data_IF_679674287866
#
_entry.id   IF_679674287866
#
_cell.length_a   1.000
_cell.length_b   1.000
_cell.length_c   1.000
_cell.angle_alpha   90.00
_cell.angle_beta   90.00
_cell.angle_gamma   90.00
#
_symmetry.space_group_name_H-M   'P 1'
#
loop_
_entity.id
_entity.type
_entity.pdbx_description
1 polymer ?
#
# COMPACT_ATOMS: atom_id res chain seq x y z
N UNK A 1 -22.87 -23.47 -34.76
CA UNK A 1 -21.23 -23.22 -34.72
C UNK A 1 -21.18 -23.65 -33.45
N UNK A 2 -20.68 -24.13 -32.80
CA UNK A 2 -19.99 -23.88 -30.76
C UNK A 2 -19.46 -22.77 -30.18
N UNK A 3 -20.26 -22.30 -29.26
CA UNK A 3 -19.82 -21.36 -28.53
C UNK A 3 -18.38 -21.32 -28.27
N UNK A 4 -17.49 -20.78 -28.60
CA UNK A 4 -15.85 -20.77 -27.66
C UNK A 4 -16.67 -19.73 -25.95
N UNK A 5 -16.02 -20.76 -24.95
CA UNK A 5 -15.60 -20.36 -23.85
C UNK A 5 -14.53 -19.84 -23.54
N UNK A 6 -14.09 -18.40 -23.37
CA UNK A 6 -13.15 -17.73 -23.16
C UNK A 6 -12.59 -16.96 -21.69
N UNK A 7 -12.88 -18.22 -20.65
CA UNK A 7 -12.65 -18.26 -19.20
C UNK A 7 -11.46 -17.81 -18.64
N UNK A 8 -10.56 -18.57 -19.37
CA UNK A 8 -9.20 -18.38 -18.80
C UNK A 8 -9.26 -16.71 -19.19
N UNK A 9 -8.78 -16.21 -20.12
CA UNK A 9 -8.80 -14.92 -20.55
C UNK A 9 -10.08 -14.49 -19.67
N UNK A 10 -11.27 -13.81 -19.53
CA UNK A 10 -11.78 -13.27 -18.31
C UNK A 10 -10.75 -13.36 -17.20
N UNK A 11 -10.61 -14.16 -16.57
CA UNK A 11 -10.17 -15.22 -15.77
C UNK A 11 -8.56 -13.71 -15.20
N UNK A 12 -7.78 -13.90 -16.41
CA UNK A 12 -6.66 -13.00 -16.21
C UNK A 12 -6.93 -11.50 -16.23
N UNK A 13 -7.99 -10.87 -17.53
CA UNK A 13 -8.23 -10.34 -17.22
C UNK A 13 -9.28 -9.33 -15.84
N UNK A 14 -9.39 -10.24 -15.21
CA UNK A 14 -10.38 -9.69 -13.54
C UNK A 14 -9.12 -9.42 -13.04
N UNK A 15 -7.93 -10.60 -13.09
CA UNK A 15 -6.81 -10.74 -11.71
C UNK A 15 -6.01 -9.67 -12.14
N UNK A 16 -5.97 -8.75 -13.24
CA UNK A 16 -5.27 -7.94 -13.38
C UNK A 16 -5.69 -6.59 -13.08
N UNK A 17 -7.05 -6.63 -13.28
CA UNK A 17 -7.89 -5.40 -13.18
C UNK A 17 -7.99 -5.44 -11.13
N UNK A 18 -7.85 -6.54 -10.58
CA UNK A 18 -7.94 -6.26 -8.88
C UNK A 18 -6.47 -6.06 -8.59
N UNK A 19 -5.76 -6.39 -9.32
CA UNK A 19 -4.16 -6.13 -9.21
C UNK A 19 -3.97 -4.52 -9.14
N UNK A 20 -4.65 -3.97 -10.22
CA UNK A 20 -4.41 -2.38 -10.26
C UNK A 20 -5.40 -1.73 -8.94
N UNK A 21 -6.80 -2.37 -8.63
CA UNK A 21 -7.43 -1.86 -7.47
C UNK A 21 -6.51 -2.27 -6.13
N UNK A 22 -5.92 -3.58 -6.26
CA UNK A 22 -5.03 -3.51 -4.44
C UNK A 22 -4.12 -2.73 -4.64
N UNK A 23 -3.26 -2.47 -5.83
CA UNK A 23 -1.99 -1.33 -5.77
C UNK A 23 -2.97 0.13 -5.84
N UNK A 24 -3.73 0.21 -6.27
CA UNK A 24 -4.76 1.61 -5.55
C UNK A 24 -5.02 1.55 -3.97
N UNK A 25 -5.21 0.33 -3.41
CA UNK A 25 -5.49 0.62 -1.91
C UNK A 25 -3.99 0.73 -0.96
N UNK A 26 -2.90 0.56 -1.64
CA UNK A 26 -1.53 0.39 -0.83
C UNK A 26 -1.12 2.19 -1.53
N UNK A 27 -1.33 3.08 -2.57
CA UNK A 27 -1.39 3.86 -2.91
C UNK A 27 -1.97 5.03 -1.66
N UNK A 28 -3.34 4.41 -1.28
CA UNK A 28 -4.30 5.18 -0.25
C UNK A 28 -3.87 4.62 0.93
N UNK A 29 -3.12 3.78 1.37
CA UNK A 29 -2.82 3.90 2.80
C UNK A 29 -1.18 4.46 3.06
N UNK A 30 -0.47 4.15 1.83
CA UNK A 30 0.99 5.20 1.74
C UNK A 30 0.49 6.67 2.25
N UNK A 31 -0.26 7.13 1.77
CA UNK A 31 -1.05 8.57 1.66
C UNK A 31 -1.37 8.88 3.16
N UNK A 32 -2.55 8.11 3.70
CA UNK A 32 -2.77 8.44 4.65
C UNK A 32 -1.64 7.67 5.71
N UNK A 33 -0.74 7.57 5.66
CA UNK A 33 0.24 7.49 6.39
C UNK A 33 1.29 8.37 6.58
N UNK A 34 1.84 8.76 5.24
CA UNK A 34 2.13 9.85 5.47
C UNK A 34 1.40 11.26 5.95
N UNK A 35 0.57 11.24 6.05
CA UNK A 35 -0.49 12.52 6.75
C UNK A 35 -0.68 12.64 8.12
N UNK A 36 -0.46 11.17 9.01
CA UNK A 36 0.24 11.05 10.12
C UNK A 36 1.36 11.81 10.75
N UNK A 37 2.19 11.59 10.20
CA UNK A 37 3.22 12.46 9.89
C UNK A 37 3.77 13.55 9.60
N UNK A 38 3.57 14.56 10.56
CA UNK A 38 3.27 16.26 10.71
C UNK A 38 4.64 17.04 11.49
N UNK A 39 5.10 17.96 10.69
CA UNK A 39 5.95 18.75 11.79
C UNK A 39 5.67 18.84 13.42
N UNK A 40 6.63 18.38 14.13
CA UNK A 40 5.86 18.26 15.45
C UNK A 40 5.76 16.71 15.93
N UNK A 41 5.07 16.05 15.08
CA UNK A 41 4.63 14.57 15.33
C UNK A 41 6.16 13.64 14.90
N UNK A 42 6.89 13.58 15.31
CA UNK A 42 8.35 12.82 15.20
C UNK A 42 8.98 13.20 13.61
N UNK A 43 8.73 14.27 12.49
CA UNK A 43 9.12 14.25 11.36
C UNK A 43 10.45 15.34 11.95
N UNK A 44 11.22 14.86 12.12
CA UNK A 44 12.80 16.31 12.11
C UNK A 44 13.29 16.07 10.45
N UNK A 45 13.38 15.67 9.95
CA UNK A 45 14.18 15.76 8.44
C UNK A 45 13.27 15.23 6.93
N UNK A 46 11.95 14.97 7.64
CA UNK A 46 11.09 14.29 6.92
C UNK A 46 11.54 13.03 6.08
N UNK A 47 13.01 12.29 6.73
CA UNK A 47 13.31 10.91 6.18
C UNK A 47 12.54 9.83 6.32
N UNK A 48 11.91 9.99 7.45
CA UNK A 48 10.73 8.43 7.84
C UNK A 48 9.65 8.84 6.81
N UNK A 49 8.67 9.79 6.72
CA UNK A 49 8.30 10.16 5.64
C UNK A 49 8.11 9.78 4.25
N UNK A 50 9.33 9.90 3.39
CA UNK A 50 9.61 9.58 2.39
C UNK A 50 10.19 8.14 2.37
N UNK A 51 10.52 7.62 3.10
CA UNK A 51 10.34 6.11 3.10
C UNK A 51 9.52 5.05 3.11
N UNK A 52 8.41 5.75 3.49
CA UNK A 52 7.01 4.84 3.75
C UNK A 52 6.31 4.90 1.91
N UNK A 53 6.15 3.84 1.77
CA UNK A 53 5.95 3.64 0.29
C UNK A 53 5.11 2.08 0.32
N UNK A 54 3.93 2.27 -1.11
CA UNK A 54 3.42 0.82 -1.29
C UNK A 54 4.10 -0.21 -2.50
N UNK A 55 4.27 -1.37 -2.30
CA UNK A 55 5.35 -2.26 -2.99
C UNK A 55 4.90 -3.71 -3.16
N UNK A 56 5.74 -4.40 -3.80
CA UNK A 56 5.39 -5.69 -4.10
C UNK A 56 4.84 -6.49 -2.99
N UNK A 57 4.15 -7.55 -2.07
CA UNK A 57 4.47 -8.37 -1.21
C UNK A 57 6.23 -8.94 -0.61
N UNK A 58 6.71 -9.15 -1.58
CA UNK A 58 8.33 -9.66 -1.18
C UNK A 58 9.14 -8.36 -0.95
N UNK A 59 8.57 -6.83 -1.18
CA UNK A 59 10.03 -5.97 -1.38
C UNK A 59 10.19 -5.86 0.01
N UNK A 60 11.66 -5.79 -0.36
CA UNK A 60 12.71 -5.74 0.93
C UNK A 60 13.08 -4.30 1.65
N UNK A 61 12.05 -3.82 2.33
CA UNK A 61 11.95 -2.43 2.49
C UNK A 61 13.20 -1.57 3.50
N UNK A 62 13.95 -2.88 4.33
CA UNK A 62 14.94 -2.86 5.03
C UNK A 62 16.36 -1.83 4.43
N UNK A 63 16.18 -2.34 2.90
CA UNK A 63 17.43 -2.05 1.90
C UNK A 63 17.28 -0.55 1.19
N UNK A 64 15.75 0.17 1.69
CA UNK A 64 15.48 1.16 0.84
C UNK A 64 16.10 2.26 1.31
N UNK A 65 17.00 3.39 0.44
CA UNK A 65 17.72 4.55 0.52
C UNK A 65 17.10 5.71 1.32
N UNK A 66 17.28 6.99 1.58
CA UNK A 66 16.74 8.36 2.72
C UNK A 66 16.00 8.99 1.05
N UNK A 67 15.73 8.80 0.44
CA UNK A 67 15.26 9.45 -1.02
C UNK A 67 13.61 9.15 -0.90
N UNK A 68 13.04 9.88 -1.68
CA UNK A 68 11.38 9.80 -1.72
C UNK A 68 11.07 7.95 -2.62
N UNK A 69 10.80 7.48 -2.18
CA UNK A 69 10.15 5.77 -2.09
C UNK A 69 8.53 5.69 -3.17
N UNK A 70 8.27 6.57 -2.54
CA UNK A 70 6.68 6.71 -2.84
C UNK A 70 6.23 7.27 -3.96
N UNK A 71 4.61 7.21 -3.90
CA UNK A 71 3.92 8.07 -4.59
C UNK A 71 3.44 7.24 -6.25
N UNK A 72 4.24 5.84 -6.75
CA UNK A 72 3.82 5.58 -8.02
C UNK A 72 2.91 3.69 -7.10
N UNK A 73 2.10 3.49 -8.13
CA UNK A 73 1.15 2.49 -8.30
C UNK A 73 2.57 1.62 -7.60
N UNK A 74 2.20 0.36 -6.76
CA UNK A 74 2.66 -0.82 -6.73
C UNK A 74 2.40 -1.84 -7.45
N UNK A 75 3.15 -3.06 -8.53
CA UNK A 75 2.47 -4.23 -8.85
C UNK A 75 1.86 -4.63 -7.91
N UNK A 76 0.62 -4.87 -7.30
CA UNK A 76 -0.01 -5.99 -6.64
C UNK A 76 0.58 -7.09 -7.14
N UNK A 77 1.00 -8.20 -6.45
CA UNK A 77 1.10 -9.33 -7.02
C UNK A 77 0.43 -10.79 -6.39
N UNK A 78 0.09 -11.57 -7.19
CA UNK A 78 -0.99 -12.91 -6.32
C UNK A 78 0.52 -14.02 -6.30
N UNK A 79 -0.20 -14.04 -4.82
CA UNK A 79 0.68 -14.98 -3.81
C UNK A 79 -1.01 -16.14 -3.71
N UNK A 80 -0.63 -17.63 -4.16
CA UNK A 80 -1.70 -18.42 -4.15
C UNK A 80 -3.12 -18.00 -4.27
N UNK A 81 -4.22 -18.09 -3.37
CA UNK A 81 -5.31 -17.36 -3.96
C UNK A 81 -5.61 -15.44 -2.86
N UNK A 82 -4.17 -15.29 -2.74
CA UNK A 82 -4.65 -13.60 -3.05
C UNK A 82 -3.92 -12.42 -4.06
N UNK A 83 -4.34 -11.67 -3.80
CA UNK A 83 -3.33 -10.30 -4.63
C UNK A 83 -3.45 -9.98 -3.57
N UNK A 84 -1.78 -9.45 -3.57
CA UNK A 84 -1.33 -8.56 -2.34
C UNK A 84 -0.65 -7.15 -2.57
N UNK A 85 0.03 -6.53 -1.74
CA UNK A 85 0.25 -5.38 -2.13
C UNK A 85 0.89 -4.92 -0.12
N UNK A 86 2.43 -4.73 -0.42
CA UNK A 86 3.21 -4.48 0.70
C UNK A 86 2.81 -2.80 1.40
N UNK A 87 3.01 -2.01 2.03
CA UNK A 87 3.11 -1.14 2.55
C UNK A 87 3.91 -0.86 4.14
N UNK A 88 4.87 -0.11 3.87
CA UNK A 88 6.28 -0.12 4.55
C UNK A 88 6.71 0.81 4.64
N UNK A 89 8.10 0.90 5.73
CA UNK A 89 8.76 2.30 5.39
C UNK A 89 10.38 1.61 5.72
N UNK A 90 11.52 1.79 5.10
CA UNK A 90 13.05 1.30 5.36
C UNK A 90 13.63 1.67 5.92
N UNK A 91 13.09 2.66 6.74
CA UNK A 91 13.57 3.60 8.02
C UNK A 91 12.95 2.50 9.23
N UNK A 92 13.69 2.04 9.83
CA UNK A 92 13.75 1.74 11.37
C UNK A 92 14.25 3.33 12.45
N UNK A 93 14.11 3.97 11.98
CA UNK A 93 14.30 5.49 12.86
C UNK A 93 13.27 5.91 13.79
N UNK A 94 13.98 5.86 15.23
CA UNK A 94 13.58 6.76 16.50
C UNK A 94 12.34 6.08 16.56
N UNK A 95 11.78 4.89 16.53
CA UNK A 95 10.29 4.64 16.92
C UNK A 95 9.90 4.78 18.60
N UNK A 96 10.86 4.69 19.22
CA UNK A 96 10.74 4.99 20.86
C UNK A 96 11.22 6.82 21.13
N UNK A 97 11.37 7.31 19.80
CA UNK A 97 11.02 8.71 20.20
C UNK A 97 9.85 9.69 19.57
N UNK A 98 9.41 9.29 18.91
CA UNK A 98 8.03 9.01 18.05
C UNK A 98 7.09 8.95 19.07
N UNK A 99 6.55 7.98 19.87
CA UNK A 99 5.87 7.72 20.93
C UNK A 99 6.03 8.36 22.29
N UNK A 100 7.25 9.04 22.69
CA UNK A 100 7.78 9.87 23.99
C UNK A 100 7.53 8.84 24.71
N UNK A 101 7.08 7.50 24.93
CA UNK A 101 7.18 6.67 25.61
C UNK A 101 8.48 5.45 25.37
N UNK A 102 9.63 5.38 26.17
CA UNK A 102 10.88 4.13 25.79
C UNK A 102 10.21 2.67 25.67
N UNK A 103 9.37 2.30 24.91
CA UNK A 103 8.62 1.15 24.33
C UNK A 103 8.50 1.11 23.37
N UNK A 104 8.28 0.23 22.35
CA UNK A 104 7.47 0.27 20.85
C UNK A 104 6.24 -0.82 20.93
N UNK A 105 5.31 0.35 20.67
CA UNK A 105 3.79 0.04 20.97
C UNK A 105 3.10 -0.56 19.12
N UNK A 106 3.66 -0.44 18.19
CA UNK A 106 3.91 -0.79 16.76
C UNK A 106 3.71 0.47 16.12
N UNK A 107 3.42 0.18 14.70
CA UNK A 107 3.77 1.44 13.59
C UNK A 107 2.09 1.77 13.63
N UNK A 108 2.17 2.75 14.59
CA UNK A 108 0.44 3.67 14.22
C UNK A 108 0.41 4.53 13.53
N UNK A 109 1.15 4.82 12.81
CA UNK A 109 0.66 5.57 11.64
C UNK A 109 0.52 4.87 10.17
N UNK A 110 0.67 3.75 10.13
CA UNK A 110 0.60 2.23 9.57
C UNK A 110 -0.63 1.82 9.69
N UNK A 111 -1.01 1.55 11.12
CA UNK A 111 -2.47 0.65 11.31
C UNK A 111 -3.28 1.65 11.14
N UNK A 112 -3.17 2.76 11.48
CA UNK A 112 -4.00 3.69 11.70
C UNK A 112 -4.44 4.41 10.02
N UNK A 113 -3.53 4.59 8.91
CA UNK A 113 -4.02 4.21 7.61
C UNK A 113 -4.87 3.53 7.15
N UNK A 114 -4.24 2.05 7.28
CA UNK A 114 -5.11 0.65 6.71
C UNK A 114 -6.75 0.63 7.56
N UNK A 115 -6.61 1.53 8.73
CA UNK A 115 -8.03 1.38 9.07
C UNK A 115 -8.79 2.45 8.64
N UNK A 116 -8.32 3.28 8.33
CA UNK A 116 -8.59 4.40 7.66
C UNK A 116 -9.50 4.37 5.58
N UNK A 117 -8.17 3.78 5.28
CA UNK A 117 -9.07 3.12 4.04
C UNK A 117 -9.84 1.85 3.71
N UNK A 118 -9.49 0.90 4.54
CA UNK A 118 -10.46 0.00 5.12
C UNK A 118 -12.05 -0.07 4.52
N UNK A 119 -13.06 1.19 5.00
CA UNK A 119 -14.09 1.16 4.39
C UNK A 119 -14.33 1.98 3.04
N UNK A 120 -12.91 1.98 2.26
CA UNK A 120 -13.23 2.64 0.97
C UNK A 120 -12.60 1.18 0.04
N UNK A 121 -12.19 0.55 0.52
CA UNK A 121 -11.41 -0.59 -0.01
C UNK A 121 -12.47 -1.02 -1.19
N UNK A 122 -13.72 -1.48 -1.03
CA UNK A 122 -14.97 -2.15 -1.98
C UNK A 122 -14.99 -1.49 -2.40
N UNK A 123 -15.35 -0.15 -2.08
CA UNK A 123 -15.93 0.45 -3.82
C UNK A 123 -14.14 0.84 -4.70
N UNK A 124 -12.79 1.45 -4.19
CA UNK A 124 -12.36 0.68 -5.40
C UNK A 124 -12.21 0.02 -6.08
N UNK A 125 -11.96 -1.50 -5.76
CA UNK A 125 -12.16 -3.08 -6.16
C UNK A 125 -13.39 -3.07 -7.16
N UNK A 126 -14.28 -2.69 -6.87
CA UNK A 126 -15.42 -2.35 -7.64
C UNK A 126 -15.52 -1.62 -8.90
N UNK A 127 -14.61 -0.21 -8.97
CA UNK A 127 -13.89 0.60 -9.79
C UNK A 127 -12.99 -0.35 -10.44
N UNK A 128 -12.47 -0.89 -10.37
CA UNK A 128 -11.28 -1.60 -11.06
C UNK A 128 -12.09 -2.69 -12.12
N UNK A 129 -12.76 -3.45 -11.31
CA UNK A 129 -13.48 -4.46 -11.54
C UNK A 129 -14.18 -4.09 -12.70
N UNK A 130 -15.11 -3.18 -12.61
CA UNK A 130 -16.00 -2.89 -13.41
C UNK A 130 -15.57 -2.10 -15.02
N UNK A 131 -13.66 -2.48 -14.93
CA UNK A 131 -13.40 -1.93 -16.11
C UNK A 131 -13.68 -0.73 -16.20
N UNK A 132 -13.86 0.47 -15.41
CA UNK A 132 -13.94 2.35 -15.35
C UNK A 132 -12.78 2.56 -16.18
N UNK A 133 -12.87 2.76 -17.20
CA UNK A 133 -12.19 3.96 -17.81
C UNK A 133 -11.64 5.40 -16.82
N UNK A 134 -10.33 5.39 -16.58
CA UNK A 134 -9.53 6.50 -16.35
C UNK A 134 -9.53 7.19 -17.70
#
# INVERSE_FOLDING_TARGET
MPLKWNGQTVTAQLQRRLAAGVGEIGLQIETEAKRELQPGHGVLTGTLRRSIHAAGPEHNFAGDGTGEQGGQAPQAERQGDRIMVAVGSGLVYAMAVHQGHHSFEGYHYLTNAVEKVKPRALAILRKHAAGGAG
#
